data_IF_426531860904
#
_entry.id   IF_426531860904
#
_cell.length_a   1.000
_cell.length_b   1.000
_cell.length_c   1.000
_cell.angle_alpha   90.00
_cell.angle_beta   90.00
_cell.angle_gamma   90.00
#
_symmetry.space_group_name_H-M   'P 1'
#
loop_
_entity.id
_entity.type
_entity.pdbx_description
1 polymer ?
#
# COMPACT_ATOMS: atom_id res chain seq x y z
N UNK A 1 0.81 5.10 16.82
CA UNK A 1 -0.37 4.87 17.01
C UNK A 1 -0.78 3.73 15.70
N UNK A 2 0.32 3.80 15.22
CA UNK A 2 -0.23 2.92 13.39
C UNK A 2 0.00 1.25 13.78
N UNK A 3 0.69 0.69 14.62
CA UNK A 3 0.32 -0.44 14.36
C UNK A 3 -0.55 -1.20 14.31
N UNK A 4 -2.16 -1.02 15.07
CA UNK A 4 -2.99 -1.49 14.73
C UNK A 4 -3.51 -1.37 12.96
N UNK A 5 -3.70 -0.08 12.59
CA UNK A 5 -3.96 0.03 11.10
C UNK A 5 -3.59 -0.69 10.35
N UNK A 6 -2.06 -1.11 10.37
CA UNK A 6 -1.37 -2.24 9.91
C UNK A 6 -1.44 -3.15 10.13
N UNK A 7 -1.69 -4.46 11.25
CA UNK A 7 -2.66 -5.78 11.46
C UNK A 7 -3.58 -5.37 10.82
N UNK A 8 -4.66 -4.74 11.00
CA UNK A 8 -6.25 -4.48 10.46
C UNK A 8 -5.78 -4.63 8.32
N UNK A 9 -4.95 -3.84 8.20
CA UNK A 9 -4.78 -3.57 6.55
C UNK A 9 -3.77 -5.27 6.04
N UNK A 10 -3.73 -5.67 7.13
CA UNK A 10 -2.29 -6.84 6.37
C UNK A 10 -3.75 -8.09 6.53
N UNK A 11 -5.03 -8.00 7.38
CA UNK A 11 -5.81 -9.11 7.48
C UNK A 11 -6.78 -9.03 6.37
N UNK A 12 -6.79 -7.49 5.59
CA UNK A 12 -7.86 -7.03 4.23
C UNK A 12 -7.36 -7.17 3.25
N UNK A 13 -5.80 -7.04 3.34
CA UNK A 13 -4.74 -6.80 2.21
C UNK A 13 -5.30 -7.54 1.04
N UNK A 14 -5.56 -8.53 0.32
CA UNK A 14 -5.79 -9.46 -0.32
C UNK A 14 -7.27 -8.91 -0.93
N UNK A 15 -8.11 -7.91 -0.52
CA UNK A 15 -9.56 -7.34 -0.79
C UNK A 15 -8.99 -5.60 -1.29
N UNK A 16 -7.90 -4.89 -0.77
CA UNK A 16 -7.66 -3.95 -0.53
C UNK A 16 -6.66 -3.32 -2.49
N UNK A 17 -6.04 -5.15 -2.14
CA UNK A 17 -4.96 -5.17 -3.51
C UNK A 17 -5.36 -4.73 -4.68
N UNK A 18 -7.08 -5.14 -5.46
CA UNK A 18 -7.47 -4.72 -6.09
C UNK A 18 -7.55 -3.25 -6.25
N UNK A 19 -7.97 -2.22 -5.58
CA UNK A 19 -8.35 -0.86 -5.16
C UNK A 19 -6.81 -0.18 -5.06
N UNK A 20 -5.71 -1.33 -4.71
CA UNK A 20 -4.47 -0.51 -4.97
C UNK A 20 -3.75 -0.43 -6.36
N UNK A 21 -4.16 -1.65 -6.94
CA UNK A 21 -4.08 -1.70 -8.70
C UNK A 21 -4.21 -0.73 -9.43
N UNK A 22 -6.33 -0.27 -8.45
CA UNK A 22 -6.32 1.04 -9.59
C UNK A 22 -5.25 2.22 -9.24
N UNK A 23 -5.65 2.80 -8.09
CA UNK A 23 -4.37 3.71 -7.68
C UNK A 23 -2.93 3.83 -8.33
N UNK A 24 -2.41 2.73 -8.10
CA UNK A 24 -1.07 2.43 -8.63
C UNK A 24 -0.90 1.57 -9.73
N UNK A 25 -1.61 2.05 -11.08
CA UNK A 25 -1.33 1.60 -12.06
C UNK A 25 -0.48 0.50 -12.91
N UNK A 26 0.72 1.17 -12.31
CA UNK A 26 2.27 0.35 -12.96
C UNK A 26 2.39 -0.65 -12.21
N UNK A 27 1.55 -0.95 -11.02
CA UNK A 27 1.84 -1.94 -10.10
C UNK A 27 0.65 -2.85 -10.45
N UNK A 28 1.73 -4.35 -10.65
CA UNK A 28 0.82 -5.62 -10.89
C UNK A 28 -0.22 -6.10 -9.41
N UNK A 29 -1.25 -6.27 -9.70
CA UNK A 29 -1.95 -7.27 -8.35
C UNK A 29 -0.65 -8.16 -7.69
N UNK A 30 0.13 -9.08 -8.40
CA UNK A 30 1.18 -9.96 -8.05
C UNK A 30 1.71 -9.80 -7.34
N UNK A 31 2.60 -8.27 -7.24
CA UNK A 31 3.38 -7.26 -6.22
C UNK A 31 2.59 -6.91 -5.24
N UNK A 32 1.65 -6.15 -5.25
CA UNK A 32 0.97 -5.78 -4.27
C UNK A 32 0.35 -6.68 -3.10
N UNK A 33 0.44 -8.22 -4.14
CA UNK A 33 -0.51 -9.28 -2.83
C UNK A 33 0.96 -9.99 -2.35
N UNK A 34 2.10 -9.94 -2.68
CA UNK A 34 3.76 -9.85 -2.61
C UNK A 34 3.66 -9.16 -1.39
N UNK A 35 3.21 -7.99 -1.07
CA UNK A 35 3.76 -6.55 -0.32
C UNK A 35 3.12 -7.34 1.24
N UNK A 36 2.16 -8.06 1.16
CA UNK A 36 1.10 -8.34 2.60
C UNK A 36 0.42 -7.16 2.90
N UNK A 37 0.20 -6.39 2.32
CA UNK A 37 -0.34 -5.01 3.19
C UNK A 37 0.84 -4.31 4.01
N UNK A 38 1.94 -4.75 4.13
CA UNK A 38 3.31 -3.95 4.77
C UNK A 38 3.28 -2.81 4.13
N UNK A 39 3.39 -1.81 5.26
CA UNK A 39 3.45 -0.13 4.36
C UNK A 39 5.09 0.13 4.19
N UNK A 40 6.33 -0.62 4.07
CA UNK A 40 7.83 -0.10 3.91
C UNK A 40 7.68 -1.25 2.80
N UNK A 41 7.06 -2.53 2.63
CA UNK A 41 7.46 -3.31 1.36
C UNK A 41 6.89 -2.45 0.24
N UNK A 42 5.26 -1.63 0.62
CA UNK A 42 4.25 -0.79 -0.15
C UNK A 42 5.33 0.45 -0.92
N UNK A 43 5.62 1.02 -0.09
CA UNK A 43 6.91 2.05 -0.15
C UNK A 43 7.72 2.19 -0.97
N UNK A 44 8.64 1.30 -0.35
CA UNK A 44 9.27 0.57 -1.41
C UNK A 44 9.37 0.22 -2.97
N UNK A 45 8.43 -0.46 -3.00
CA UNK A 45 7.52 -0.59 -4.16
C UNK A 45 7.09 0.07 -4.84
N UNK A 46 5.98 1.21 -4.40
CA UNK A 46 5.72 2.23 -5.00
C UNK A 46 7.19 3.64 -5.62
N UNK A 47 8.07 3.71 -4.30
CA UNK A 47 9.57 4.52 -4.97
C UNK A 47 10.45 3.59 -5.77
N UNK A 48 10.36 2.79 -5.97
CA UNK A 48 11.15 1.80 -7.30
C UNK A 48 10.72 1.51 -8.75
N UNK A 49 8.56 1.63 -8.57
CA UNK A 49 8.43 2.00 -9.66
C UNK A 49 8.10 3.10 -10.28
N UNK A 50 7.65 4.00 -9.23
CA UNK A 50 6.92 5.57 -10.20
C UNK A 50 8.76 6.61 -10.19
N UNK A 51 10.05 6.12 -9.47
CA UNK A 51 10.89 6.68 -9.69
C UNK A 51 11.01 8.25 -8.89
N UNK A 52 9.94 8.08 -7.49
CA UNK A 52 10.31 9.17 -6.23
C UNK A 52 10.58 8.81 -5.26
N UNK A 53 10.43 9.71 -4.56
CA UNK A 53 11.08 9.94 -3.43
C UNK A 53 10.39 9.07 -1.91
N UNK A 54 11.04 8.45 -1.31
CA UNK A 54 10.80 7.80 0.00
C UNK A 54 9.54 8.35 0.61
N UNK A 55 9.61 9.43 0.82
CA UNK A 55 8.70 10.59 1.40
C UNK A 55 7.46 10.64 1.27
N UNK A 56 7.68 10.89 -0.33
CA UNK A 56 6.16 10.66 -1.14
C UNK A 56 5.34 9.11 -1.01
N UNK A 57 6.34 8.32 -1.52
CA UNK A 57 5.75 6.98 -1.85
C UNK A 57 5.37 6.73 -0.62
N UNK A 58 5.96 6.70 0.76
CA UNK A 58 5.09 6.87 2.28
C UNK A 58 3.76 7.44 2.06
N UNK A 59 3.68 9.14 1.81
CA UNK A 59 2.70 9.89 2.18
C UNK A 59 1.47 8.87 1.35
N UNK A 60 1.94 8.56 0.30
CA UNK A 60 0.81 8.15 -0.92
C UNK A 60 0.36 6.59 -0.15
N UNK A 61 0.96 5.89 0.55
CA UNK A 61 0.82 4.30 0.88
C UNK A 61 -0.11 4.76 2.08
N UNK A 62 0.57 5.78 2.76
CA UNK A 62 -0.64 6.25 3.72
C UNK A 62 -2.01 6.88 4.00
N UNK A 63 -2.11 7.19 2.87
CA UNK A 63 -3.01 8.09 2.56
C UNK A 63 -3.85 7.12 1.44
N UNK A 64 -3.48 5.86 1.34
CA UNK A 64 -4.57 4.74 0.90
C UNK A 64 -4.63 4.02 1.89
N UNK A 65 -3.69 4.00 3.04
CA UNK A 65 -4.28 3.00 3.94
C UNK A 65 -5.44 3.23 4.75
N UNK A 66 -5.44 5.37 4.87
CA UNK A 66 -6.38 6.10 5.88
C UNK A 66 -7.53 5.94 5.26
N UNK A 67 -7.48 6.08 3.57
CA UNK A 67 -8.77 6.09 3.00
C UNK A 67 -9.49 4.51 3.18
N UNK A 68 -8.85 3.68 3.08
CA UNK A 68 -9.65 1.84 3.49
C UNK A 68 -9.54 1.58 5.26
N UNK A 69 -9.14 2.93 6.32
CA UNK A 69 -9.88 1.99 7.17
C UNK A 69 -10.82 1.89 7.66
N UNK A 70 -11.81 2.86 7.03
CA UNK A 70 -13.15 2.93 7.30
C UNK A 70 -14.45 1.78 6.78
N UNK A 71 -13.44 1.10 5.97
CA UNK A 71 -14.47 0.52 4.56
C UNK A 71 -14.46 -1.16 5.39
#
# INVERSE_FOLDING_TARGET
MSRLLSDIIKGKWRQLAGPAMINWDELTLNELIKSEGDQDKLTHLVEARYGMTHEEAEKQVLSFFERNRTT
#
